data_IF_433636720476
#
_entry.id   IF_433636720476
#
_cell.length_a   1.000
_cell.length_b   1.000
_cell.length_c   1.000
_cell.angle_alpha   90.00
_cell.angle_beta   90.00
_cell.angle_gamma   90.00
#
_symmetry.space_group_name_H-M   'P 1'
#
loop_
_entity.id
_entity.type
_entity.pdbx_description
1 polymer ?
#
# COMPACT_ATOMS: atom_id res chain seq x y z
N UNK A 1 -23.09 -61.37 -37.74
CA UNK A 1 -21.90 -60.67 -37.76
C UNK A 1 -22.49 -60.15 -36.71
N UNK A 2 -21.21 -60.07 -35.36
CA UNK A 2 -20.88 -59.20 -34.87
C UNK A 2 -21.67 -58.11 -33.79
N UNK A 3 -21.40 -57.90 -32.88
CA UNK A 3 -20.36 -57.97 -31.78
C UNK A 3 -20.65 -56.78 -30.46
N UNK A 4 -20.17 -56.96 -29.89
CA UNK A 4 -19.64 -56.56 -28.26
C UNK A 4 -20.34 -55.01 -27.54
N UNK A 5 -20.57 -55.53 -26.54
CA UNK A 5 -20.57 -54.84 -25.44
C UNK A 5 -20.98 -53.89 -24.65
N UNK A 6 -21.41 -53.55 -23.75
CA UNK A 6 -21.50 -52.75 -22.42
C UNK A 6 -21.55 -51.27 -22.89
N UNK A 7 -22.28 -50.50 -22.13
CA UNK A 7 -22.23 -49.58 -21.04
C UNK A 7 -23.64 -48.95 -19.99
N UNK A 8 -22.99 -49.22 -18.67
CA UNK A 8 -23.59 -48.49 -17.86
C UNK A 8 -23.95 -46.90 -17.84
N UNK A 9 -25.00 -46.18 -18.24
CA UNK A 9 -24.82 -45.12 -17.62
C UNK A 9 -24.72 -44.68 -16.32
N UNK A 10 -23.84 -44.37 -15.93
CA UNK A 10 -23.28 -43.71 -14.66
C UNK A 10 -22.97 -42.69 -15.54
N UNK A 11 -23.39 -41.40 -15.35
CA UNK A 11 -22.39 -40.10 -15.73
C UNK A 11 -20.92 -39.89 -14.39
N UNK A 12 -20.58 -40.96 -14.66
CA UNK A 12 -19.05 -40.30 -14.07
C UNK A 12 -18.13 -39.95 -15.58
N UNK A 13 -18.00 -38.67 -15.04
CA UNK A 13 -16.79 -37.88 -15.61
C UNK A 13 -16.69 -36.28 -15.09
N UNK A 14 -15.41 -35.81 -14.07
CA UNK A 14 -15.28 -34.71 -14.72
C UNK A 14 -15.66 -33.84 -13.20
N UNK A 15 -15.50 -34.11 -11.73
CA UNK A 15 -15.15 -33.66 -10.55
C UNK A 15 -13.60 -32.98 -10.91
N UNK A 16 -13.36 -32.25 -12.13
CA UNK A 16 -11.76 -31.48 -11.45
C UNK A 16 -11.67 -30.53 -12.61
N UNK A 17 -12.69 -29.21 -12.45
CA UNK A 17 -12.63 -28.11 -13.16
C UNK A 17 -13.23 -26.85 -12.73
N UNK A 18 -13.19 -26.78 -11.67
CA UNK A 18 -13.91 -25.25 -11.01
C UNK A 18 -13.04 -25.05 -9.88
N UNK A 19 -12.31 -25.69 -8.76
CA UNK A 19 -12.00 -25.16 -7.70
C UNK A 19 -10.68 -23.81 -7.55
N UNK A 20 -10.52 -23.85 -8.65
CA UNK A 20 -8.88 -22.64 -8.36
C UNK A 20 -9.92 -21.03 -8.12
N UNK A 21 -10.83 -20.49 -9.08
CA UNK A 21 -10.68 -19.11 -8.78
C UNK A 21 -11.87 -19.02 -7.74
N UNK A 22 -12.71 -20.25 -7.11
CA UNK A 22 -13.35 -19.44 -5.66
C UNK A 22 -12.13 -19.16 -4.50
N UNK A 23 -11.71 -20.74 -4.40
CA UNK A 23 -10.10 -20.70 -3.52
C UNK A 23 -9.24 -19.64 -3.32
N UNK A 24 -9.14 -18.87 -4.40
CA UNK A 24 -8.07 -18.06 -4.38
C UNK A 24 -8.74 -16.81 -4.26
N UNK A 25 -9.84 -16.62 -4.17
CA UNK A 25 -10.90 -15.33 -3.61
C UNK A 25 -10.79 -15.52 -2.07
N UNK A 26 -11.55 -16.86 -1.79
CA UNK A 26 -11.46 -16.93 -0.19
C UNK A 26 -10.55 -16.78 0.51
N UNK A 27 -9.43 -16.98 0.05
CA UNK A 27 -7.52 -17.19 0.81
C UNK A 27 -7.48 -15.15 0.46
N UNK A 28 -7.73 -14.80 -0.14
CA UNK A 28 -7.15 -12.94 -0.52
C UNK A 28 -8.63 -12.56 0.87
N UNK A 29 -9.29 -12.52 0.82
CA UNK A 29 -10.12 -12.19 1.73
C UNK A 29 -10.20 -12.38 3.40
N UNK A 30 -9.40 -13.77 3.25
CA UNK A 30 -9.42 -13.70 4.48
C UNK A 30 -7.88 -13.28 5.17
N UNK A 31 -7.14 -12.98 4.08
CA UNK A 31 -5.67 -12.45 4.16
C UNK A 31 -5.87 -11.06 5.38
N UNK A 32 -6.85 -10.20 4.02
CA UNK A 32 -7.23 -8.88 4.64
C UNK A 32 -8.34 -8.60 5.26
N UNK A 33 -9.27 -9.92 5.91
CA UNK A 33 -9.83 -9.68 6.81
C UNK A 33 -9.01 -9.99 8.10
N UNK A 34 -7.87 -10.32 7.90
CA UNK A 34 -6.72 -10.36 9.15
C UNK A 34 -6.21 -9.07 9.25
N UNK A 35 -5.82 -8.83 7.97
CA UNK A 35 -4.93 -7.22 8.09
C UNK A 35 -5.61 -5.81 8.71
N UNK A 36 -6.89 -6.16 8.81
CA UNK A 36 -8.07 -5.02 9.13
C UNK A 36 -8.18 -5.36 11.05
N UNK A 37 -8.31 -6.45 11.30
CA UNK A 37 -7.96 -7.08 12.28
C UNK A 37 -6.88 -6.96 12.73
N UNK A 38 -5.78 -6.87 12.64
CA UNK A 38 -4.33 -6.48 13.08
C UNK A 38 -4.28 -5.09 13.23
N UNK A 39 -4.68 -4.21 12.43
CA UNK A 39 -4.46 -2.88 12.18
C UNK A 39 -5.44 -2.01 13.58
N UNK A 40 -6.96 -2.78 13.72
CA UNK A 40 -7.72 -2.67 14.49
C UNK A 40 -7.02 -3.01 15.67
N UNK A 41 -6.74 -3.69 16.49
CA UNK A 41 -6.11 -3.95 17.39
C UNK A 41 -4.54 -3.19 17.70
N UNK A 42 -4.04 -2.80 16.69
CA UNK A 42 -2.57 -1.86 16.55
C UNK A 42 -3.03 -0.01 17.14
N UNK A 43 -4.59 -0.36 16.45
CA UNK A 43 -5.55 1.26 17.31
C UNK A 43 -5.27 1.16 18.04
N UNK A 44 -6.60 0.11 18.65
CA UNK A 44 -6.79 -0.16 20.26
C UNK A 44 -5.88 0.02 20.92
N UNK A 45 -4.30 -0.58 20.70
CA UNK A 45 -2.93 -0.52 21.69
C UNK A 45 -2.73 0.80 21.50
N UNK A 46 -2.19 1.77 20.39
CA UNK A 46 -1.88 2.75 20.43
C UNK A 46 -2.18 3.76 21.06
N UNK A 47 -3.96 3.83 21.57
CA UNK A 47 -5.20 4.43 22.15
C UNK A 47 -4.69 4.30 23.22
N UNK A 48 -4.81 2.79 23.74
CA UNK A 48 -4.01 3.18 25.68
C UNK A 48 -2.72 3.43 25.55
N UNK A 49 -1.83 3.32 25.07
CA UNK A 49 -0.64 3.74 25.18
C UNK A 49 -0.71 5.29 25.31
N UNK A 50 -1.67 5.69 24.47
CA UNK A 50 -1.68 7.03 24.62
C UNK A 50 -2.11 7.59 26.25
N UNK A 51 -3.56 6.91 26.27
CA UNK A 51 -3.92 7.13 27.37
C UNK A 51 -2.85 6.87 28.70
N UNK A 52 -2.30 6.18 28.88
CA UNK A 52 -0.98 5.80 29.97
C UNK A 52 -0.22 6.75 30.00
N UNK A 53 0.25 7.30 28.73
CA UNK A 53 1.68 8.17 28.28
C UNK A 53 0.77 9.98 29.51
N UNK A 54 -0.39 10.15 28.56
CA UNK A 54 -0.82 11.08 29.01
C UNK A 54 -1.46 11.33 30.86
N UNK A 55 -1.64 9.98 31.48
CA UNK A 55 -1.75 9.63 32.56
C UNK A 55 -0.80 9.87 33.66
N UNK A 56 0.17 9.11 33.32
CA UNK A 56 1.38 8.77 33.97
C UNK A 56 2.67 9.61 33.16
N UNK A 57 2.36 10.70 32.88
CA UNK A 57 3.29 12.07 32.53
C UNK A 57 4.20 12.30 33.87
N UNK A 58 5.47 11.76 33.91
CA UNK A 58 5.93 12.87 34.86
C UNK A 58 5.82 14.13 34.80
N UNK A 59 6.18 14.20 36.24
CA UNK A 59 6.53 15.71 36.99
C UNK A 59 7.26 16.84 35.98
N UNK A 60 7.08 18.07 35.38
CA UNK A 60 8.03 18.80 34.87
C UNK A 60 9.14 18.90 35.29
N UNK A 61 10.37 19.09 34.93
CA UNK A 61 11.71 19.21 35.92
C UNK A 61 12.21 20.58 35.77
N UNK A 62 11.03 21.63 35.19
CA UNK A 62 11.25 23.02 35.61
C UNK A 62 9.84 23.72 35.89
N UNK A 63 8.34 22.87 36.08
CA UNK A 63 7.51 24.36 36.21
C UNK A 63 6.93 22.90 36.95
N UNK A 64 6.60 23.46 38.51
CA UNK A 64 6.07 23.21 39.71
C UNK A 64 4.61 22.97 39.37
N UNK A 65 3.76 21.71 39.55
CA UNK A 65 2.45 21.22 39.64
C UNK A 65 2.18 20.84 38.03
N UNK A 66 2.94 20.83 36.98
CA UNK A 66 2.67 20.37 35.66
C UNK A 66 3.42 18.96 35.16
N UNK A 67 2.82 18.75 34.46
CA UNK A 67 3.25 17.30 33.42
C UNK A 67 4.34 17.82 32.34
N UNK A 68 4.89 16.65 31.98
CA UNK A 68 5.55 16.98 30.85
C UNK A 68 4.90 17.04 29.73
N UNK A 69 3.54 16.40 29.74
CA UNK A 69 2.60 16.48 28.67
C UNK A 69 1.73 17.78 28.98
N UNK A 70 1.66 18.42 30.06
CA UNK A 70 0.46 19.63 30.16
C UNK A 70 1.67 20.49 29.76
N UNK A 71 2.93 20.44 29.46
CA UNK A 71 3.50 21.48 28.73
C UNK A 71 3.79 21.54 26.97
N UNK A 72 3.82 20.19 27.10
CA UNK A 72 4.43 19.94 25.48
C UNK A 72 3.54 18.75 25.00
N UNK A 73 1.94 18.47 25.40
CA UNK A 73 0.99 18.10 24.75
C UNK A 73 0.86 17.95 22.59
N UNK A 74 1.28 19.03 22.34
CA UNK A 74 0.96 19.19 20.71
C UNK A 74 2.41 18.08 20.37
N UNK A 75 3.50 18.66 20.86
CA UNK A 75 4.51 17.42 20.65
C UNK A 75 4.32 15.78 20.56
N UNK A 76 4.00 15.35 22.01
CA UNK A 76 3.52 14.63 22.20
C UNK A 76 2.58 13.97 21.41
N UNK A 77 1.64 14.75 21.45
CA UNK A 77 0.02 14.23 20.45
C UNK A 77 0.58 13.86 18.66
N UNK A 78 1.64 14.56 18.52
CA UNK A 78 2.14 14.56 17.24
C UNK A 78 3.03 13.48 17.04
N UNK A 79 3.81 13.20 17.84
CA UNK A 79 4.59 12.10 18.07
C UNK A 79 4.42 10.48 18.02
N UNK A 80 2.56 10.24 18.34
CA UNK A 80 1.88 9.24 18.41
C UNK A 80 1.28 8.97 17.21
N UNK A 81 0.90 10.20 17.22
CA UNK A 81 -0.46 10.38 15.71
C UNK A 81 0.02 9.26 14.63
N UNK A 82 1.58 9.25 14.26
CA UNK A 82 2.18 8.39 12.61
C UNK A 82 1.49 7.45 12.69
N UNK A 83 1.35 6.64 14.35
CA UNK A 83 1.02 5.33 14.15
C UNK A 83 -0.62 4.75 14.02
N UNK A 84 -1.50 6.16 14.68
CA UNK A 84 -2.81 5.99 14.15
C UNK A 84 -2.49 6.37 12.59
N UNK A 85 -2.18 7.35 11.86
CA UNK A 85 -1.54 7.30 10.90
C UNK A 85 -1.70 6.37 9.53
N UNK A 86 -0.76 5.57 10.26
CA UNK A 86 -0.19 4.15 9.94
C UNK A 86 -1.68 3.12 9.47
N UNK A 87 -2.02 2.55 10.61
CA UNK A 87 -3.38 1.86 11.19
C UNK A 87 -4.32 2.20 10.38
N UNK A 88 -4.52 3.34 10.32
CA UNK A 88 -6.02 3.19 9.86
C UNK A 88 -5.91 3.61 8.01
N UNK A 89 -4.89 4.22 7.31
CA UNK A 89 -4.47 3.94 5.91
C UNK A 89 -4.03 2.54 5.67
N UNK A 90 -4.12 1.41 6.59
CA UNK A 90 -3.81 -0.08 6.17
C UNK A 90 -5.46 -0.48 6.54
N UNK A 91 -5.92 -0.14 7.31
CA UNK A 91 -7.56 -0.35 7.48
C UNK A 91 -8.20 -0.08 5.99
N UNK A 92 -7.97 1.08 5.63
CA UNK A 92 -8.06 1.85 4.51
C UNK A 92 -7.87 0.86 3.12
N UNK A 93 -6.61 0.72 3.09
CA UNK A 93 -5.96 0.28 2.01
C UNK A 93 -7.15 -1.93 1.82
N UNK A 94 -7.07 -2.28 2.98
CA UNK A 94 -7.77 -3.85 3.66
C UNK A 94 -9.17 -3.55 2.83
N UNK A 95 -9.74 -2.44 3.03
CA UNK A 95 -11.02 -2.23 3.43
C UNK A 95 -11.44 -2.25 2.24
N UNK A 96 -10.67 -1.32 1.05
CA UNK A 96 -10.62 -0.90 -0.23
C UNK A 96 -10.38 -2.39 -1.24
N UNK A 97 -9.49 -3.00 -1.04
CA UNK A 97 -9.12 -4.59 -1.44
C UNK A 97 -10.16 -5.45 -1.65
N UNK A 98 -10.78 -5.38 -0.05
CA UNK A 98 -12.17 -6.31 -0.09
C UNK A 98 -12.96 -6.05 -0.47
N UNK A 99 -13.47 -4.87 -0.69
CA UNK A 99 -14.78 -4.62 -0.89
C UNK A 99 -15.14 -3.96 -2.19
N UNK A 100 -13.90 -2.74 -2.70
CA UNK A 100 -13.46 -2.18 -3.92
C UNK A 100 -13.28 -3.02 -4.69
N UNK A 101 -13.35 -2.91 -6.00
CA UNK A 101 -13.07 -2.99 -7.42
C UNK A 101 -12.07 -2.29 -7.77
N UNK A 102 -11.18 -2.44 -9.02
CA UNK A 102 -9.89 -2.20 -9.04
C UNK A 102 -9.96 -0.95 -9.15
N UNK A 103 -11.06 0.11 -9.47
CA UNK A 103 -11.52 1.77 -10.15
C UNK A 103 -10.77 2.23 -8.70
N UNK A 104 -10.97 1.56 -7.15
CA UNK A 104 -10.85 2.11 -6.26
C UNK A 104 -9.84 2.37 -5.19
N UNK A 105 -8.67 1.60 -5.75
CA UNK A 105 -6.76 1.38 -5.45
C UNK A 105 -6.33 2.52 -5.60
N UNK A 106 -6.47 3.22 -6.78
CA UNK A 106 -5.56 4.15 -7.41
C UNK A 106 -5.21 5.61 -6.33
N UNK A 107 -7.05 6.28 -6.26
CA UNK A 107 -7.25 7.51 -5.04
C UNK A 107 -6.85 7.15 -3.71
N UNK A 108 -7.17 5.90 -3.32
CA UNK A 108 -7.15 5.94 -1.77
C UNK A 108 -5.54 5.39 -1.34
N UNK A 109 -4.53 4.86 -2.31
CA UNK A 109 -3.67 5.06 -2.20
C UNK A 109 -2.36 6.46 -2.18
N UNK A 110 -3.31 7.15 -3.39
CA UNK A 110 -2.82 8.81 -3.41
C UNK A 110 -2.75 9.47 -2.15
N UNK A 111 -4.38 9.36 -1.34
CA UNK A 111 -4.83 9.78 -0.42
C UNK A 111 -4.03 9.49 1.11
N UNK A 112 -3.83 7.97 1.13
CA UNK A 112 -3.06 8.09 2.21
C UNK A 112 -1.40 8.20 1.83
N UNK A 113 -0.87 8.36 0.46
CA UNK A 113 0.80 8.74 0.27
C UNK A 113 0.71 10.37 1.32
N UNK A 114 -0.39 10.91 0.67
CA UNK A 114 -0.53 12.82 0.55
C UNK A 114 -0.76 12.34 2.45
N UNK A 115 -1.35 11.83 3.17
CA UNK A 115 -1.55 11.98 4.78
C UNK A 115 -0.33 11.32 5.47
N UNK A 116 1.02 10.37 4.52
CA UNK A 116 2.23 10.11 5.03
C UNK A 116 3.25 11.14 5.05
N UNK A 117 2.84 12.08 3.94
CA UNK A 117 3.43 13.18 3.16
C UNK A 117 3.61 14.72 4.28
N UNK A 118 2.49 14.85 4.11
CA UNK A 118 1.71 15.84 5.48
C UNK A 118 2.17 15.55 6.54
N UNK A 119 1.77 14.63 7.12
CA UNK A 119 2.37 14.01 8.52
C UNK A 119 4.02 14.29 8.89
N UNK A 120 4.71 13.50 8.08
CA UNK A 120 6.32 14.03 7.66
C UNK A 120 6.43 15.36 7.81
N UNK A 121 5.96 15.87 7.45
CA UNK A 121 6.10 17.37 6.66
C UNK A 121 5.95 18.81 7.68
N UNK A 122 5.09 18.04 8.16
CA UNK A 122 4.11 18.78 10.01
C UNK A 122 5.47 18.46 10.93
N UNK A 123 6.37 17.25 11.15
CA UNK A 123 7.04 16.87 12.00
C UNK A 123 8.14 17.60 12.43
N UNK A 124 9.34 18.35 11.43
CA UNK A 124 10.04 19.16 11.83
C UNK A 124 9.79 20.24 12.03
N UNK A 125 8.50 21.19 11.66
CA UNK A 125 8.44 22.11 12.17
C UNK A 125 7.63 21.91 13.65
N UNK A 126 6.80 21.27 13.68
CA UNK A 126 6.59 20.80 15.42
C UNK A 126 8.27 20.82 16.35
N UNK A 127 8.98 20.16 15.86
CA UNK A 127 9.86 19.80 16.24
C UNK A 127 10.79 21.06 16.22
N UNK A 128 10.98 22.43 15.66
CA UNK A 128 12.00 22.93 15.44
C UNK A 128 10.78 23.99 16.61
N UNK A 129 9.55 24.53 16.45
CA UNK A 129 9.10 25.05 17.13
C UNK A 129 8.74 25.16 18.79
N UNK A 130 8.72 23.42 19.08
CA UNK A 130 8.70 23.27 20.42
C UNK A 130 9.93 22.85 20.85
N UNK A 131 10.71 22.31 20.06
CA UNK A 131 12.18 21.71 20.34
C UNK A 131 13.35 22.31 21.73
N UNK A 132 13.02 23.81 21.95
CA UNK A 132 13.84 24.22 22.41
C UNK A 132 13.13 23.93 24.11
N UNK A 133 11.71 25.02 23.84
CA UNK A 133 10.91 24.11 25.60
C UNK A 133 10.91 23.11 25.96
N UNK A 134 10.67 22.02 25.08
CA UNK A 134 10.51 21.00 25.50
C UNK A 134 11.35 20.71 25.55
N UNK A 135 13.06 20.57 25.35
CA UNK A 135 13.98 19.84 25.64
C UNK A 135 14.06 20.21 27.06
N UNK A 136 13.52 21.28 27.52
CA UNK A 136 13.99 21.74 28.98
C UNK A 136 12.89 21.20 30.13
N UNK A 137 11.64 21.39 29.66
CA UNK A 137 10.57 21.02 30.60
C UNK A 137 10.17 19.97 30.44
N UNK A 138 10.30 19.45 28.92
CA UNK A 138 9.75 17.53 29.01
C UNK A 138 10.36 16.91 28.09
N UNK A 139 11.54 16.99 28.80
CA UNK A 139 13.12 15.93 28.48
C UNK A 139 12.49 14.38 28.03
N UNK A 140 11.62 13.73 28.89
CA UNK A 140 11.21 12.32 28.58
C UNK A 140 10.39 12.25 27.28
N UNK A 141 9.34 13.24 27.07
CA UNK A 141 8.98 13.51 26.03
C UNK A 141 9.25 13.75 24.79
N UNK A 142 10.03 14.58 24.75
CA UNK A 142 11.22 15.23 23.99
C UNK A 142 11.90 14.49 23.17
N UNK A 143 12.53 13.80 23.86
CA UNK A 143 13.32 12.19 23.57
C UNK A 143 12.19 11.50 22.74
N UNK A 144 11.07 10.58 23.45
CA UNK A 144 10.68 10.77 22.74
C UNK A 144 10.08 10.59 21.18
N UNK A 145 9.60 11.63 21.30
CA UNK A 145 9.19 12.46 20.09
C UNK A 145 10.28 12.54 19.31
N UNK A 146 11.74 12.59 19.16
CA UNK A 146 12.89 13.03 18.47
C UNK A 146 13.22 11.38 18.14
N UNK A 147 12.71 10.46 18.49
CA UNK A 147 13.22 8.88 18.28
C UNK A 147 12.00 8.43 17.34
N UNK A 148 11.29 8.71 17.60
CA UNK A 148 9.76 8.25 16.49
C UNK A 148 10.48 9.21 15.53
N UNK A 149 10.79 10.33 15.43
CA UNK A 149 10.97 11.03 14.14
C UNK A 149 11.87 10.33 13.06
N UNK A 150 13.14 10.36 13.94
CA UNK A 150 14.02 9.59 13.32
C UNK A 150 13.75 8.09 12.57
N UNK A 151 13.01 7.43 13.44
CA UNK A 151 12.63 6.17 13.14
C UNK A 151 11.54 6.45 11.77
N UNK A 152 10.88 7.14 11.85
CA UNK A 152 9.65 6.84 11.02
C UNK A 152 10.69 7.45 9.62
N UNK A 153 11.59 8.65 9.70
CA UNK A 153 12.35 9.46 8.58
C UNK A 153 13.25 7.90 8.00
N UNK A 154 13.80 7.40 8.76
CA UNK A 154 14.13 5.87 8.53
C UNK A 154 13.38 5.04 7.20
N UNK A 155 12.46 4.58 7.92
CA UNK A 155 11.59 3.36 7.56
C UNK A 155 10.97 4.31 6.01
N UNK A 156 10.61 5.40 5.88
CA UNK A 156 9.85 6.53 5.09
C UNK A 156 10.99 6.80 3.79
N UNK A 157 12.68 7.14 4.20
CA UNK A 157 13.39 6.73 3.12
C UNK A 157 13.87 5.05 2.64
N UNK A 158 13.17 3.75 3.58
CA UNK A 158 13.45 2.97 2.91
C UNK A 158 12.35 2.12 1.93
N UNK A 159 11.25 2.57 3.19
CA UNK A 159 10.23 2.94 1.33
C UNK A 159 10.28 3.48 0.47
N UNK A 160 10.67 5.10 0.36
CA UNK A 160 10.66 5.61 -1.11
C UNK A 160 11.76 5.03 -2.09
N UNK A 161 13.15 4.17 -1.85
CA UNK A 161 13.97 3.37 -2.29
C UNK A 161 13.72 1.79 -2.71
N UNK A 162 12.64 1.23 -2.14
CA UNK A 162 11.96 0.17 -2.45
C UNK A 162 11.00 0.53 -3.76
N UNK A 163 10.12 1.83 -3.40
CA UNK A 163 9.35 1.89 -4.47
C UNK A 163 9.67 2.43 -5.53
N UNK A 164 11.04 3.37 -5.87
CA UNK A 164 12.02 3.66 -6.73
C UNK A 164 12.47 2.41 -7.46
N UNK A 165 12.94 1.62 -6.85
CA UNK A 165 13.24 0.09 -7.80
C UNK A 165 11.92 -0.40 -8.19
N UNK A 166 11.42 -0.80 -7.19
CA UNK A 166 9.60 -1.34 -7.79
C UNK A 166 9.20 -0.55 -9.32
N UNK A 167 9.41 0.76 -9.51
CA UNK A 167 9.10 1.90 -10.18
C UNK A 167 10.13 1.93 -11.63
N UNK A 168 11.36 1.57 -11.14
CA UNK A 168 12.37 1.04 -11.82
C UNK A 168 12.23 0.33 -12.92
N UNK A 169 12.15 -1.00 -12.31
CA UNK A 169 12.00 -2.36 -12.85
C UNK A 169 10.95 -2.45 -13.67
N UNK A 170 9.37 -1.87 -13.08
CA UNK A 170 8.31 -1.75 -14.03
C UNK A 170 8.43 -1.24 -15.26
N UNK A 171 8.98 0.34 -15.11
CA UNK A 171 9.61 0.98 -16.07
C UNK A 171 9.97 0.67 -17.26
N UNK A 172 11.34 -0.38 -16.52
CA UNK A 172 12.09 -1.16 -17.92
C UNK A 172 10.98 -2.29 -18.38
N UNK A 173 10.41 -2.53 -18.01
CA UNK A 173 9.40 -3.78 -18.53
C UNK A 173 8.79 -3.18 -19.05
N UNK A 174 7.99 -2.30 -19.24
CA UNK A 174 7.07 -1.17 -20.21
C UNK A 174 7.63 -0.91 -21.23
N UNK A 175 9.14 -0.16 -21.14
CA UNK A 175 9.95 0.30 -22.22
C UNK A 175 10.14 -1.19 -23.39
N UNK A 176 10.60 -2.37 -22.52
CA UNK A 176 10.99 -3.64 -23.63
C UNK A 176 9.74 -3.88 -24.21
N UNK A 177 8.41 -4.04 -23.64
CA UNK A 177 7.25 -4.26 -24.35
C UNK A 177 6.91 -3.48 -25.47
N UNK A 178 6.95 -2.19 -25.43
CA UNK A 178 6.53 -1.09 -26.30
C UNK A 178 7.81 -1.58 -27.28
N UNK A 179 8.83 -1.68 -27.23
CA UNK A 179 9.65 -1.66 -28.10
C UNK A 179 9.72 -3.38 -28.80
N UNK A 180 9.44 -4.30 -28.22
CA UNK A 180 8.47 -5.68 -28.85
C UNK A 180 7.19 -5.59 -29.65
N UNK A 181 6.71 -4.67 -29.09
CA UNK A 181 5.33 -4.34 -29.81
C UNK A 181 6.06 -3.63 -31.07
N UNK A 182 6.39 -2.43 -30.98
CA UNK A 182 7.21 -1.74 -32.62
C UNK A 182 7.79 -2.59 -33.24
N UNK A 183 8.53 -3.58 -32.59
CA UNK A 183 9.61 -4.44 -33.84
C UNK A 183 8.57 -5.45 -34.37
N UNK A 184 7.52 -5.95 -33.82
CA UNK A 184 6.23 -6.89 -33.83
C UNK A 184 5.31 -6.28 -35.48
N UNK A 185 5.24 -5.11 -35.05
CA UNK A 185 4.08 -3.98 -36.16
C UNK A 185 5.16 -3.56 -37.39
N UNK A 186 6.50 -3.70 -37.13
CA UNK A 186 7.41 -3.73 -38.10
C UNK A 186 7.51 -4.86 -39.00
N UNK A 187 7.83 -5.88 -38.78
CA UNK A 187 8.09 -7.24 -39.35
C UNK A 187 6.41 -7.53 -40.02
N UNK A 188 5.70 -7.00 -39.59
CA UNK A 188 4.06 -7.40 -39.95
C UNK A 188 4.33 -6.75 -41.01
N UNK A 189 3.82 -5.60 -40.85
CA UNK A 189 4.37 -4.12 -42.26
C UNK A 189 5.19 -5.09 -43.57
N UNK A 190 6.62 -5.26 -43.32
CA UNK A 190 7.02 -5.79 -44.03
C UNK A 190 6.77 -7.39 -44.53
N UNK A 191 5.97 -8.15 -44.19
CA UNK A 191 5.53 -9.05 -43.92
C UNK A 191 4.22 -8.98 -45.40
N UNK A 192 3.74 -8.14 -45.17
CA UNK A 192 2.66 -7.72 -45.99
C UNK A 192 2.86 -7.09 -47.16
N UNK A 193 4.16 -6.35 -47.70
CA UNK A 193 4.73 -5.81 -48.63
C UNK A 193 5.25 -6.77 -49.62
N UNK A 194 5.24 -8.31 -49.27
CA UNK A 194 5.85 -9.61 -49.73
C UNK A 194 4.83 -10.00 -50.60
N UNK A 195 3.77 -10.41 -49.83
CA UNK A 195 2.27 -11.02 -50.02
C UNK A 195 1.84 -10.09 -51.17
N UNK A 196 1.79 -9.18 -51.31
CA UNK A 196 1.01 -7.75 -52.69
C UNK A 196 -0.36 -7.85 -52.17
N UNK A 197 -0.43 -7.82 -50.78
CA UNK A 197 -1.60 -7.70 -49.92
C UNK A 197 -2.23 -6.76 -49.63
N UNK A 198 -2.81 -5.74 -49.76
CA UNK A 198 -3.29 -4.38 -49.04
C UNK A 198 -2.99 -4.63 -47.55
N UNK A 199 -2.13 -3.85 -46.83
CA UNK A 199 -1.93 -3.99 -45.19
C UNK A 199 -3.38 -3.96 -44.24
N UNK A 200 -3.87 -4.58 -43.51
CA UNK A 200 -4.20 -4.13 -42.41
C UNK A 200 -4.05 -3.12 -41.60
N UNK A 201 -4.52 -1.95 -41.48
CA UNK A 201 -4.32 -0.74 -41.35
C UNK A 201 -4.81 -0.62 -39.64
N UNK A 202 -3.63 -1.00 -38.57
CA UNK A 202 -3.21 -0.93 -37.38
C UNK A 202 -3.00 0.32 -36.79
N UNK A 203 -4.45 1.31 -36.43
CA UNK A 203 -4.34 2.98 -35.84
C UNK A 203 -3.94 1.84 -34.25
N UNK A 204 -2.81 2.37 -33.59
CA UNK A 204 -2.27 2.61 -32.48
C UNK A 204 -2.93 3.80 -31.80
N UNK A 205 -4.21 3.64 -31.25
CA UNK A 205 -4.65 4.51 -30.80
C UNK A 205 -3.57 5.47 -29.84
N UNK A 206 -3.29 6.72 -29.91
CA UNK A 206 -2.76 7.41 -28.83
C UNK A 206 -3.47 7.82 -27.84
N UNK A 207 -3.49 7.17 -26.87
CA UNK A 207 -4.31 7.59 -25.58
C UNK A 207 -4.92 6.47 -24.67
N UNK A 208 -5.09 5.42 -25.13
CA UNK A 208 -5.63 3.87 -24.53
C UNK A 208 -4.53 3.88 -22.91
N UNK A 209 -4.49 4.57 -21.81
CA UNK A 209 -3.90 3.78 -20.68
C UNK A 209 -4.50 2.96 -20.16
N UNK A 210 -3.36 1.74 -21.04
CA UNK A 210 -3.46 0.39 -21.14
C UNK A 210 -3.93 0.07 -19.31
N UNK A 211 -4.97 -0.61 -18.54
CA UNK A 211 -5.44 -1.22 -17.40
C UNK A 211 -4.63 -2.77 -17.36
N UNK A 212 -3.34 -2.03 -16.94
CA UNK A 212 -2.16 -3.67 -16.56
C UNK A 212 -3.49 -4.03 -15.68
N UNK A 213 -3.34 -5.35 -15.94
CA UNK A 213 -4.03 -6.46 -14.80
C UNK A 213 -2.94 -6.36 -13.42
N UNK A 214 -3.44 -6.45 -12.43
CA UNK A 214 -3.03 -5.98 -11.47
C UNK A 214 -2.42 -6.69 -11.15
N UNK A 215 -2.87 -8.71 -11.86
CA UNK A 215 -1.88 -9.39 -11.35
C UNK A 215 -0.33 -9.89 -11.98
N UNK A 216 -0.21 -9.08 -12.80
CA UNK A 216 1.85 -8.89 -13.17
C UNK A 216 2.54 -8.22 -12.37
N UNK A 217 1.75 -7.59 -11.12
CA UNK A 217 2.66 -6.53 -10.91
C UNK A 217 3.07 -6.80 -9.42
N UNK A 218 2.82 -8.29 -9.03
CA UNK A 218 3.32 -8.99 -7.77
C UNK A 218 4.61 -9.97 -8.41
#
# INVERSE_FOLDING_TARGET
>A
MAAETANTNAPQDNATGCAAPLKLNLARRIYFACLIGIHSTMLGLEGYNLYSTVNESPASATVEGKTEWDLCAPLGAWSVSWRFVLNVCGIAFAMATLFGGNRIRVRIVAHSMLLYAAWFMTGPFLLYSYAAECAVEAPGLFKAALANYVMFTFYALCMMVLFMFAAFKGLRKARAQIKARKAAAKAAQEAAQLTNEKPPVYVIPEGQLVDVKAEELV
#
